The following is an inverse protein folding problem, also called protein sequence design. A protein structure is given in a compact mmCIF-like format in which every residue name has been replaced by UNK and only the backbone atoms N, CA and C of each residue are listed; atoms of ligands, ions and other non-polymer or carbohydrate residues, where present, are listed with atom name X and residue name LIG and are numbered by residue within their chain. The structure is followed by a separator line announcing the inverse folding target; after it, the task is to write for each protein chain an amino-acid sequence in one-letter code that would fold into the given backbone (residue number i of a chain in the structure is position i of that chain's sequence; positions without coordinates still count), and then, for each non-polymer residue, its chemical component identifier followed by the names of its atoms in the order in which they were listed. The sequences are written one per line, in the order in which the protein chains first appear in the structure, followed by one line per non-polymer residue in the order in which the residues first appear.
data_IF_931494760054
#
_entry.id   IF_931494760054
#
_cell.length_a   1.000
_cell.length_b   1.000
_cell.length_c   1.000
_cell.angle_alpha   90.00
_cell.angle_beta   90.00
_cell.angle_gamma   90.00
#
_symmetry.space_group_name_H-M   'P 1'
#
loop_
_entity.id
_entity.type
_entity.pdbx_description
1 polymer ?
#
# COMPACT_ATOMS: atom_id res chain seq x y z
N UNK A 1 9.46 -10.52 -9.64
CA UNK A 1 9.73 -10.32 -8.39
C UNK A 1 9.63 -8.47 -8.05
N UNK A 2 8.96 -8.58 -7.67
CA UNK A 2 8.97 -6.97 -6.61
C UNK A 2 9.89 -6.64 -6.59
N UNK A 3 10.58 -5.65 -6.54
CA UNK A 3 12.30 -5.32 -6.21
C UNK A 3 11.71 -4.41 -4.97
N UNK A 4 12.39 -4.47 -3.69
CA UNK A 4 12.19 -3.71 -2.35
C UNK A 4 11.09 -4.92 -1.53
N UNK A 5 10.37 -5.67 -1.94
CA UNK A 5 9.61 -6.05 -1.31
C UNK A 5 10.17 -7.91 -0.97
N UNK A 6 9.99 -8.42 0.22
CA UNK A 6 10.54 -9.73 0.41
C UNK A 6 9.54 -10.19 0.03
N UNK A 7 9.74 -12.15 0.45
CA UNK A 7 8.75 -12.88 -0.26
C UNK A 7 7.48 -12.99 0.99
N UNK A 8 7.91 -13.02 1.78
CA UNK A 8 7.42 -13.11 3.13
C UNK A 8 6.15 -11.93 3.09
N UNK A 9 6.73 -10.66 3.18
CA UNK A 9 6.10 -9.42 3.00
C UNK A 9 5.00 -9.19 1.86
N UNK A 10 5.20 -9.48 0.54
CA UNK A 10 4.54 -9.95 -0.17
C UNK A 10 3.79 -10.84 -0.10
N UNK A 11 4.01 -11.81 1.26
CA UNK A 11 2.74 -13.26 1.09
C UNK A 11 1.92 -12.68 2.35
N UNK A 12 1.96 -11.81 3.14
CA UNK A 12 1.53 -10.88 4.33
C UNK A 12 0.47 -9.82 3.61
N UNK A 13 1.00 -9.48 2.60
CA UNK A 13 0.09 -8.15 1.54
C UNK A 13 -0.99 -9.30 1.15
N UNK A 14 -1.21 -10.45 0.68
CA UNK A 14 -1.58 -11.01 -0.11
C UNK A 14 -3.20 -11.66 0.88
N UNK A 15 -2.68 -12.27 1.46
CA UNK A 15 -3.32 -12.51 3.04
C UNK A 15 -4.24 -11.80 3.58
N UNK A 16 -3.97 -10.04 3.59
CA UNK A 16 -4.78 -9.27 3.85
C UNK A 16 -6.01 -9.15 2.95
N UNK A 17 -6.93 -8.28 3.69
CA UNK A 17 -8.22 -8.01 3.64
C UNK A 17 -8.35 -7.03 2.06
N UNK A 18 -8.36 -8.02 0.95
CA UNK A 18 -8.05 -7.23 -0.24
C UNK A 18 -9.18 -5.91 -0.50
N UNK A 19 -10.38 -5.89 0.66
CA UNK A 19 -11.25 -4.73 0.11
C UNK A 19 -10.67 -3.79 0.47
N UNK A 20 -9.61 -3.65 2.08
CA UNK A 20 -9.34 -2.37 1.98
C UNK A 20 -8.29 -1.67 1.26
N UNK A 21 -8.39 -0.32 1.04
CA UNK A 21 -7.96 0.72 0.22
C UNK A 21 -6.66 0.18 0.48
N UNK A 22 -5.58 0.31 1.45
CA UNK A 22 -4.37 0.69 1.95
C UNK A 22 -3.70 -0.79 1.03
N UNK A 23 -4.65 -2.06 1.35
CA UNK A 23 -3.84 -3.13 0.99
C UNK A 23 -3.91 -3.60 -0.93
N UNK A 24 -5.25 -2.47 -0.98
CA UNK A 24 -5.43 -2.24 -2.52
C UNK A 24 -3.85 -1.88 -3.04
N UNK A 25 -3.95 -0.67 -2.87
CA UNK A 25 -2.46 -0.27 -3.48
C UNK A 25 -1.56 -0.76 -3.01
N UNK A 26 -1.10 -1.37 -1.54
CA UNK A 26 0.15 -2.34 -1.40
C UNK A 26 0.48 -3.51 -2.35
N UNK A 27 -0.59 -3.89 -3.38
CA UNK A 27 -0.88 -5.23 -4.14
C UNK A 27 -0.53 -4.72 -5.50
N UNK A 28 -0.92 -3.39 -5.80
CA UNK A 28 -0.28 -2.68 -6.94
C UNK A 28 1.07 -1.97 -6.82
N UNK A 29 1.32 -1.79 -5.70
CA UNK A 29 2.90 -1.48 -5.41
C UNK A 29 3.67 -2.37 -5.83
N UNK A 30 3.43 -3.59 -5.71
CA UNK A 30 3.95 -4.91 -5.85
C UNK A 30 4.18 -5.06 -7.24
N UNK A 31 3.10 -5.07 -7.63
CA UNK A 31 2.98 -5.12 -9.34
C UNK A 31 3.36 -4.30 -9.98
N UNK A 32 3.59 -3.17 -9.56
CA UNK A 32 4.33 -2.01 -10.06
C UNK A 32 5.90 -1.84 -10.20
N UNK A 33 6.42 -2.38 -9.02
CA UNK A 33 7.61 -2.32 -8.34
C UNK A 33 7.73 -0.89 -7.76
N UNK A 34 6.61 -0.20 -7.02
CA UNK A 34 6.33 1.02 -6.68
C UNK A 34 7.39 0.61 -4.72
N UNK A 35 8.62 1.72 -4.88
CA UNK A 35 8.92 1.41 -3.35
C UNK A 35 7.62 2.25 -2.25
N UNK A 36 7.67 1.20 -1.14
CA UNK A 36 7.54 1.98 0.09
C UNK A 36 7.89 3.45 0.39
N UNK A 37 9.05 4.06 0.57
CA UNK A 37 9.58 4.96 0.26
C UNK A 37 9.02 6.26 -0.59
N UNK A 38 8.27 5.88 -1.77
CA UNK A 38 7.41 7.08 -2.43
C UNK A 38 6.10 7.04 -2.25
N UNK A 39 5.23 5.85 -1.87
CA UNK A 39 4.43 6.27 -1.17
C UNK A 39 4.38 6.81 -0.07
N UNK A 40 5.07 6.55 0.91
CA UNK A 40 5.64 7.53 2.37
C UNK A 40 5.60 8.72 2.13
N UNK A 41 6.67 9.23 1.11
CA UNK A 41 6.49 10.86 0.77
C UNK A 41 5.40 11.41 -0.02
N UNK A 42 4.80 10.65 -1.06
CA UNK A 42 3.64 10.91 -1.54
C UNK A 42 2.51 11.32 -0.23
N UNK A 43 2.53 10.18 0.63
CA UNK A 43 1.31 10.68 1.30
C UNK A 43 2.00 11.66 2.98
N UNK A 44 3.10 11.75 2.91
CA UNK A 44 3.59 12.73 3.94
C UNK A 44 3.71 11.61 5.47
N UNK A 45 3.60 10.16 5.27
CA UNK A 45 3.82 9.48 6.45
C UNK A 45 4.50 8.82 6.42
N UNK A 46 5.24 8.09 8.01
CA UNK A 46 6.13 7.04 8.04
C UNK A 46 6.04 5.70 7.37
N UNK A 47 6.81 4.92 6.75
CA UNK A 47 7.28 3.72 6.15
C UNK A 47 5.86 2.84 6.97
N UNK A 48 6.39 2.53 8.18
CA UNK A 48 5.66 1.74 9.61
C UNK A 48 4.34 2.03 8.50
N UNK A 49 3.87 3.43 9.10
CA UNK A 49 2.41 3.59 8.30
C UNK A 49 1.77 3.18 7.23
N UNK A 50 3.01 3.23 6.54
CA UNK A 50 2.75 2.27 4.63
C UNK A 50 2.19 0.72 4.72
N UNK A 51 3.16 0.46 5.60
CA UNK A 51 2.80 -1.03 5.99
C UNK A 51 1.60 -1.51 6.82
N UNK A 52 1.78 -0.72 7.54
CA UNK A 52 0.61 -1.25 8.35
C UNK A 52 -0.85 -0.88 7.54
N UNK A 53 -0.78 -0.35 6.59
CA UNK A 53 -1.95 0.08 5.59
C UNK A 53 -2.11 -1.58 4.73
N UNK A 54 -0.48 -1.72 3.90
CA UNK A 54 -0.59 -2.81 3.09
C UNK A 54 -0.98 -4.14 3.48
N UNK A 55 -0.35 -4.39 5.03
CA UNK A 55 -0.64 -5.25 5.84
C UNK A 55 -2.72 -5.32 5.96
N UNK A 56 -3.57 -4.38 5.97
CA UNK A 56 -4.38 -4.43 6.45
C UNK A 56 -4.56 -4.18 7.89
N UNK A 57 -3.63 -3.59 8.65
CA UNK A 57 -3.77 -3.37 10.37
C UNK A 57 -4.43 -2.29 10.65
N UNK A 58 -4.20 -0.91 9.72
CA UNK A 58 -4.95 0.08 10.34
C UNK A 58 -5.36 0.20 9.39
N UNK A 59 -6.90 1.24 8.85
CA UNK A 59 -7.45 1.61 8.26
C UNK A 59 -7.22 3.04 7.60
N UNK A 60 -7.14 3.29 6.65
CA UNK A 60 -6.49 4.43 5.61
C UNK A 60 -7.76 5.24 6.28
N UNK A 61 -7.03 6.80 6.91
CA UNK A 61 -7.56 8.10 7.58
C UNK A 61 -8.62 7.90 7.01
N UNK A 62 -9.98 8.94 6.79
CA UNK A 62 -10.80 9.82 5.41
C UNK A 62 -9.61 10.66 5.01
N UNK A 63 -8.88 11.54 5.68
CA UNK A 63 -7.72 12.79 5.18
C UNK A 63 -6.98 11.43 4.15
N UNK A 64 -6.85 10.81 4.30
CA UNK A 64 -5.84 10.17 3.30
C UNK A 64 -6.84 9.31 2.04
N UNK A 65 -7.75 8.84 2.61
CA UNK A 65 -9.06 8.23 1.87
C UNK A 65 -8.88 8.33 -0.13
N UNK A 66 -9.77 9.76 0.02
CA UNK A 66 -9.65 10.11 -1.23
C UNK A 66 -8.36 10.44 -2.02
N UNK A 67 -7.14 10.69 -1.68
CA UNK A 67 -6.04 10.82 -2.39
C UNK A 67 -5.14 9.11 -2.64
N UNK A 68 -5.79 8.56 -1.54
CA UNK A 68 -5.31 7.18 -2.45
C UNK A 68 -6.29 6.19 -3.11
N UNK A 69 -7.52 6.42 -3.45
CA UNK A 69 -8.17 6.34 -4.32
C UNK A 69 -8.22 6.56 -5.54
N UNK A 70 -7.61 8.03 -5.86
CA UNK A 70 -7.43 8.50 -6.83
C UNK A 70 -6.00 7.78 -7.00
N UNK A 71 -5.11 7.66 -6.23
CA UNK A 71 -3.71 7.26 -6.86
C UNK A 71 -3.94 5.21 -7.11
N UNK A 72 -5.29 5.06 -7.02
CA UNK A 72 -5.22 3.17 -7.17
C UNK A 72 -5.93 3.25 -8.63
N UNK A 73 -6.89 4.03 -8.59
CA UNK A 73 -7.52 4.24 -10.29
C UNK A 73 -6.61 4.71 -11.47
N UNK A 74 -5.38 5.32 -10.63
CA UNK A 74 -4.57 6.26 -12.14
C UNK A 74 -3.34 4.97 -12.52
N UNK A 75 -3.40 3.88 -11.36
CA UNK A 75 -2.67 3.01 -11.15
C UNK A 75 -3.10 2.14 -11.89
N UNK A 76 -4.41 1.64 -12.07
CA UNK A 76 -5.54 0.66 -12.49
C UNK A 76 -5.86 1.21 -13.94
#
# INVERSE_FOLDING_TARGET
MAKGYSTLTVQEFKEADQTLLGVKLGMLCIDRDIPVSNVSEFFHVSRVTVYSWFRGKTVVSSKHADKMQKLIDKLT
#
